data_IF_680593203926
#
_entry.id   IF_680593203926
#
_cell.length_a   1.000
_cell.length_b   1.000
_cell.length_c   1.000
_cell.angle_alpha   90.00
_cell.angle_beta   90.00
_cell.angle_gamma   90.00
#
_symmetry.space_group_name_H-M   'P 1'
#
loop_
_entity.id
_entity.type
_entity.pdbx_description
1 polymer ?
#
# COMPACT_ATOMS: atom_id res chain seq x y z
N UNK A 1 -0.68 -13.28 13.27
CA UNK A 1 -1.43 -12.22 12.88
C UNK A 1 -2.30 -11.82 13.98
N UNK A 2 -2.62 -11.01 14.63
CA UNK A 2 -3.52 -10.89 15.73
C UNK A 2 -4.25 -9.67 15.59
N UNK A 3 -5.73 -9.68 15.97
CA UNK A 3 -6.65 -8.41 15.88
C UNK A 3 -6.92 -7.90 17.38
N UNK A 4 -7.56 -6.83 17.15
CA UNK A 4 -8.48 -6.30 18.69
C UNK A 4 -8.98 -5.14 18.14
N UNK A 5 -10.27 -5.76 18.88
CA UNK A 5 -11.78 -5.00 18.36
C UNK A 5 -12.05 -4.20 19.82
N UNK A 6 -11.95 -2.59 19.38
CA UNK A 6 -11.87 -1.68 19.93
C UNK A 6 -13.34 -1.05 20.59
N UNK A 7 -13.54 -0.78 21.79
CA UNK A 7 -14.94 -0.44 22.17
C UNK A 7 -15.71 0.44 21.05
N UNK A 8 -14.85 1.57 20.81
CA UNK A 8 -15.66 2.25 19.75
C UNK A 8 -15.49 1.54 18.46
N UNK A 9 -15.47 0.41 18.11
CA UNK A 9 -15.55 -0.26 16.96
C UNK A 9 -14.62 -0.09 15.80
N UNK A 10 -13.56 0.59 16.26
CA UNK A 10 -12.50 0.38 15.55
C UNK A 10 -12.04 -1.08 15.63
N UNK A 11 -10.83 -1.37 15.12
CA UNK A 11 -9.88 -2.49 14.92
C UNK A 11 -8.60 -1.83 14.83
N UNK A 12 -7.72 -2.87 15.31
CA UNK A 12 -6.17 -3.18 15.46
C UNK A 12 -5.57 -4.50 14.80
N UNK A 13 -5.13 -4.18 13.79
CA UNK A 13 -4.50 -5.63 13.39
C UNK A 13 -2.77 -5.41 13.43
N UNK A 14 -2.53 -6.36 14.25
CA UNK A 14 -0.93 -6.76 14.98
C UNK A 14 -0.06 -7.37 13.35
N UNK A 15 0.36 -6.81 12.12
CA UNK A 15 0.52 -7.47 11.28
C UNK A 15 2.13 -8.36 11.32
N UNK A 16 2.56 -8.50 10.12
CA UNK A 16 3.47 -9.60 10.13
C UNK A 16 4.88 -8.09 9.92
N UNK A 17 6.19 -8.92 10.62
CA UNK A 17 7.15 -8.31 10.77
C UNK A 17 7.46 -7.11 9.11
N UNK A 18 7.68 -6.00 8.95
CA UNK A 18 7.66 -4.86 7.71
C UNK A 18 8.83 -4.77 7.89
N UNK A 19 9.55 -4.24 7.02
CA UNK A 19 11.22 -3.77 6.70
C UNK A 19 11.50 -2.96 5.20
N UNK A 20 12.17 -2.06 5.12
CA UNK A 20 12.67 -1.76 4.16
C UNK A 20 14.05 -2.39 3.22
N UNK A 21 13.54 -3.15 2.05
CA UNK A 21 14.43 -3.85 1.44
C UNK A 21 15.73 -2.87 0.74
N UNK A 22 15.33 -2.24 0.06
CA UNK A 22 16.33 -1.30 -0.93
C UNK A 22 15.81 0.32 -0.47
N UNK A 23 16.64 1.02 -0.46
CA UNK A 23 16.25 2.64 -0.57
C UNK A 23 16.90 3.31 -1.68
N UNK A 24 15.86 3.89 -2.07
CA UNK A 24 16.13 5.04 -3.54
C UNK A 24 16.56 4.57 -4.40
N UNK A 25 15.90 2.78 -4.93
CA UNK A 25 16.53 2.48 -5.98
C UNK A 25 15.73 2.86 -7.10
N UNK A 26 16.28 3.44 -8.44
CA UNK A 26 15.65 3.97 -10.07
C UNK A 26 15.57 2.87 -9.95
N UNK A 27 14.34 3.41 -11.14
CA UNK A 27 13.99 2.39 -12.36
C UNK A 27 13.37 3.48 -13.35
N UNK A 28 13.93 3.22 -15.04
CA UNK A 28 13.95 3.76 -16.14
C UNK A 28 12.09 3.54 -16.41
N UNK A 29 11.36 4.64 -16.24
CA UNK A 29 9.89 4.37 -16.59
C UNK A 29 9.85 5.31 -18.07
N UNK A 30 9.45 4.21 -19.06
CA UNK A 30 8.99 5.05 -20.36
C UNK A 30 8.32 6.36 -20.11
N UNK A 31 8.55 6.87 -20.82
CA UNK A 31 7.49 8.31 -20.93
C UNK A 31 7.54 9.40 -19.37
N UNK A 32 7.84 8.51 -18.37
CA UNK A 32 7.87 9.37 -16.94
C UNK A 32 9.80 9.92 -16.53
N UNK A 33 10.77 8.76 -17.59
CA UNK A 33 12.27 9.03 -16.87
C UNK A 33 12.52 8.36 -15.89
N UNK A 34 13.89 8.97 -15.16
CA UNK A 34 13.94 7.73 -13.65
C UNK A 34 12.35 8.33 -12.95
N UNK A 35 12.27 7.02 -11.97
CA UNK A 35 11.53 7.05 -11.30
C UNK A 35 12.60 6.88 -10.06
N UNK A 36 12.20 7.34 -8.66
CA UNK A 36 13.25 6.78 -8.05
C UNK A 36 12.10 6.34 -6.51
N UNK A 37 12.38 5.01 -5.97
CA UNK A 37 11.28 4.70 -4.86
C UNK A 37 12.06 3.38 -3.75
N UNK A 38 11.65 3.67 -3.08
CA UNK A 38 11.93 2.46 -1.61
C UNK A 38 11.61 1.26 -2.14
N UNK A 39 11.96 0.05 -1.83
CA UNK A 39 11.17 -1.32 -1.90
C UNK A 39 11.18 -1.78 -0.80
N UNK A 40 10.35 -2.54 -0.01
CA UNK A 40 9.47 -2.25 1.06
C UNK A 40 8.76 -3.46 0.97
N UNK A 41 8.76 -4.75 1.93
CA UNK A 41 7.70 -5.51 2.51
C UNK A 41 7.01 -5.13 3.71
N UNK A 42 5.60 -5.29 3.86
CA UNK A 42 4.80 -5.14 4.64
C UNK A 42 3.40 -6.27 4.80
N UNK A 43 3.84 -7.62 4.32
CA UNK A 43 3.06 -8.14 3.83
C UNK A 43 2.75 -8.73 2.22
N UNK A 44 3.18 -7.71 1.41
CA UNK A 44 3.38 -8.26 0.11
C UNK A 44 4.35 -7.29 -0.21
N UNK A 45 5.09 -7.54 -1.70
CA UNK A 45 6.30 -6.87 -2.25
C UNK A 45 5.71 -4.97 -2.35
N UNK A 46 6.47 -3.82 -2.16
CA UNK A 46 5.86 -2.43 -2.61
C UNK A 46 7.22 -1.79 -2.73
N UNK A 47 6.80 -1.13 -4.07
CA UNK A 47 7.91 -0.04 -4.36
C UNK A 47 7.13 1.32 -4.17
N UNK A 48 7.56 2.42 -2.95
CA UNK A 48 7.12 3.03 -2.51
C UNK A 48 7.89 4.57 -3.72
N UNK A 49 6.67 5.32 -3.85
CA UNK A 49 7.54 6.62 -4.56
C UNK A 49 6.94 7.71 -4.06
N UNK A 50 7.53 8.76 -3.55
CA UNK A 50 7.77 10.23 -2.75
C UNK A 50 7.39 10.96 -4.22
N UNK A 51 7.96 10.82 -5.13
CA UNK A 51 8.43 12.19 -5.84
C UNK A 51 7.77 11.70 -7.34
N UNK A 52 6.45 11.89 -7.63
CA UNK A 52 6.22 10.91 -8.80
C UNK A 52 5.11 12.21 -9.22
N UNK A 53 5.61 13.36 -9.03
CA UNK A 53 4.52 14.74 -9.83
C UNK A 53 3.30 14.14 -9.84
N UNK A 54 2.36 13.59 -9.89
CA UNK A 54 1.29 13.59 -9.93
C UNK A 54 0.45 13.90 -8.67
N UNK A 55 -0.80 14.64 -8.98
CA UNK A 55 -1.96 15.22 -8.06
C UNK A 55 -2.30 13.63 -7.60
N UNK A 56 -2.58 13.55 -6.07
CA UNK A 56 -3.23 12.23 -5.38
C UNK A 56 -4.56 12.37 -5.21
N UNK A 57 -5.63 12.93 -6.31
CA UNK A 57 -6.58 13.11 -6.04
C UNK A 57 -7.77 11.61 -6.96
N UNK A 58 -8.77 11.66 -6.28
CA UNK A 58 -9.86 10.59 -6.90
C UNK A 58 -10.20 11.36 -8.66
N UNK A 59 -10.36 12.26 -8.89
CA UNK A 59 -10.32 12.71 -10.08
C UNK A 59 -9.06 12.47 -10.88
N UNK A 60 -7.93 11.97 -10.97
CA UNK A 60 -7.11 11.85 -11.39
C UNK A 60 -6.41 10.71 -11.49
N UNK A 61 -7.31 9.52 -10.88
CA UNK A 61 -7.18 7.87 -10.84
C UNK A 61 -6.91 7.45 -12.16
N UNK A 62 -7.01 8.06 -13.49
CA UNK A 62 -6.46 7.42 -14.62
C UNK A 62 -5.11 7.38 -15.29
N UNK A 63 -4.46 9.07 -14.24
CA UNK A 63 -3.63 8.85 -14.71
C UNK A 63 -2.52 8.15 -13.58
N UNK A 64 -2.76 8.04 -12.36
CA UNK A 64 -2.16 7.45 -11.08
C UNK A 64 -1.92 5.88 -11.77
N UNK A 65 -2.92 5.80 -12.07
CA UNK A 65 -3.49 3.99 -12.73
C UNK A 65 -2.19 3.74 -13.88
N UNK A 66 -2.12 4.62 -14.56
CA UNK A 66 -1.22 4.68 -16.03
C UNK A 66 0.20 4.41 -15.76
N UNK A 67 0.74 5.56 -14.33
CA UNK A 67 1.95 5.49 -14.38
C UNK A 67 2.26 4.62 -13.71
N UNK A 68 1.35 4.13 -12.43
CA UNK A 68 1.65 2.82 -11.30
C UNK A 68 1.51 1.92 -12.57
N UNK A 69 1.13 1.18 -13.28
CA UNK A 69 1.15 0.29 -14.16
C UNK A 69 2.71 0.24 -15.01
N UNK A 70 2.77 1.79 -15.23
CA UNK A 70 4.09 1.47 -16.50
C UNK A 70 5.44 1.13 -15.49
N UNK A 71 5.32 1.86 -13.98
CA UNK A 71 6.48 1.50 -12.75
C UNK A 71 6.24 0.22 -13.10
N UNK A 72 5.15 -0.40 -12.67
CA UNK A 72 5.11 -1.96 -11.91
C UNK A 72 6.01 -2.78 -13.02
N UNK A 73 5.59 -2.62 -14.46
CA UNK A 73 6.05 -3.03 -15.67
C UNK A 73 7.51 -3.00 -15.92
N UNK A 74 8.14 -1.45 -15.43
CA UNK A 74 9.33 -1.32 -15.66
C UNK A 74 10.09 -1.99 -15.01
N UNK A 75 9.93 -2.01 -13.57
CA UNK A 75 10.33 -3.22 -12.85
C UNK A 75 10.67 -4.64 -12.98
N UNK A 76 9.81 -4.91 -13.18
CA UNK A 76 9.88 -6.86 -14.02
C UNK A 76 10.59 -6.49 -14.93
N UNK A 77 10.37 -5.58 -16.52
CA UNK A 77 11.33 -5.33 -17.24
C UNK A 77 12.63 -5.53 -16.97
N UNK A 78 13.05 -4.63 -15.69
CA UNK A 78 14.33 -4.58 -15.45
C UNK A 78 14.69 -5.23 -14.51
N UNK A 79 14.27 -6.50 -13.61
CA UNK A 79 14.51 -7.48 -13.03
C UNK A 79 15.07 -6.96 -11.64
N UNK A 80 14.04 -5.46 -11.19
CA UNK A 80 14.39 -4.73 -9.99
C UNK A 80 12.69 -5.89 -9.17
N UNK A 81 13.56 -6.73 -8.06
CA UNK A 81 12.83 -7.44 -7.25
C UNK A 81 12.95 -7.01 -5.85
N UNK A 82 11.83 -7.49 -4.65
CA UNK A 82 11.61 -7.93 -3.55
C UNK A 82 13.42 -8.63 -2.91
N UNK A 83 13.45 -9.18 -1.91
CA UNK A 83 14.11 -10.09 -1.61
C UNK A 83 13.96 -11.87 -2.32
N UNK A 84 15.17 -12.33 -2.42
CA UNK A 84 14.91 -13.72 -2.68
C UNK A 84 14.72 -13.69 -4.83
N UNK A 85 14.19 -12.58 -5.26
CA UNK A 85 13.57 -12.60 -6.60
C UNK A 85 12.47 -12.18 -6.79
N UNK A 86 11.73 -12.22 -5.54
CA UNK A 86 10.17 -11.93 -5.73
C UNK A 86 9.84 -10.71 -6.24
N UNK A 87 8.39 -10.79 -6.92
CA UNK A 87 8.23 -9.87 -7.62
C UNK A 87 7.71 -8.78 -6.69
N UNK A 88 7.71 -7.39 -7.28
CA UNK A 88 6.95 -6.48 -6.33
C UNK A 88 5.85 -5.92 -7.29
N UNK A 89 4.74 -6.10 -6.59
CA UNK A 89 3.45 -6.56 -7.52
C UNK A 89 2.31 -5.09 -7.06
N UNK A 90 2.78 -4.19 -6.02
CA UNK A 90 2.26 -2.93 -5.45
C UNK A 90 2.91 -1.84 -5.83
N UNK A 91 2.59 -1.16 -6.43
CA UNK A 91 3.04 0.60 -6.51
C UNK A 91 2.47 1.14 -5.52
N UNK A 92 3.29 2.04 -4.97
CA UNK A 92 2.01 3.26 -3.75
C UNK A 92 2.93 4.60 -3.87
N UNK A 93 1.90 5.39 -4.37
CA UNK A 93 2.30 6.94 -4.58
C UNK A 93 2.16 7.63 -3.15
N UNK A 94 2.90 8.38 -3.21
CA UNK A 94 2.58 8.96 -1.13
C UNK A 94 2.57 10.64 -1.51
N UNK A 95 1.53 11.50 -0.98
CA UNK A 95 1.64 13.11 -1.33
C UNK A 95 1.30 13.79 -0.05
N UNK A 96 1.52 14.75 0.08
CA UNK A 96 1.13 15.37 1.45
C UNK A 96 -0.69 15.38 1.59
N UNK A 97 -0.45 15.61 2.89
CA UNK A 97 -2.15 15.73 3.29
C UNK A 97 -2.34 16.94 4.16
N UNK A 98 -3.53 17.67 3.96
CA UNK A 98 -3.52 18.90 5.25
C UNK A 98 -4.10 18.49 6.41
N UNK A 99 -5.08 17.01 6.78
CA UNK A 99 -5.66 16.54 7.91
C UNK A 99 -5.17 14.97 8.02
N UNK A 100 -3.75 14.82 7.59
CA UNK A 100 -3.35 13.57 7.65
C UNK A 100 -1.70 14.06 7.98
N UNK A 101 -0.61 12.40 8.37
CA UNK A 101 0.72 12.74 8.04
C UNK A 101 1.29 12.67 6.31
N UNK A 102 -0.10 12.06 5.44
CA UNK A 102 0.09 11.33 4.43
C UNK A 102 -0.79 10.83 3.59
N UNK A 103 -1.38 11.22 2.56
CA UNK A 103 -2.05 10.34 1.23
C UNK A 103 -1.68 9.83 0.51
N UNK A 104 -2.12 8.46 0.53
CA UNK A 104 -1.24 7.74 -1.19
C UNK A 104 -2.58 7.34 -2.28
N UNK A 105 -2.19 6.79 -2.82
CA UNK A 105 -2.38 5.82 -4.15
C UNK A 105 -1.78 4.62 -4.37
N UNK A 106 -2.84 3.52 -4.11
CA UNK A 106 -2.17 2.12 -4.54
C UNK A 106 -2.68 1.59 -5.23
N UNK A 107 -1.47 0.72 -6.10
CA UNK A 107 -2.00 -0.17 -7.00
C UNK A 107 -1.76 -1.11 -6.82
N UNK A 108 -2.57 -2.31 -6.88
CA UNK A 108 -2.41 -3.44 -6.92
C UNK A 108 -2.44 -4.81 -7.91
N UNK A 109 -2.33 -5.64 -7.77
CA UNK A 109 -2.04 -6.74 -8.63
C UNK A 109 -3.62 -7.13 -9.69
N UNK A 110 -3.46 -7.16 -11.18
CA UNK A 110 -4.43 -7.04 -11.81
C UNK A 110 -4.88 -5.79 -12.15
N UNK A 111 -4.27 -4.27 -11.82
CA UNK A 111 -5.17 -3.04 -12.23
C UNK A 111 -5.60 -2.46 -11.61
N UNK A 112 -6.57 -2.99 -10.54
CA UNK A 112 -7.12 -2.24 -9.50
C UNK A 112 -6.34 -1.46 -8.47
N UNK A 113 -6.51 -0.07 -8.28
CA UNK A 113 -6.05 0.78 -6.96
C UNK A 113 -6.96 0.21 -6.04
N UNK A 114 -6.47 0.24 -4.66
CA UNK A 114 -7.13 0.58 -3.41
C UNK A 114 -7.91 1.41 -2.65
N UNK A 115 -9.04 1.33 -2.77
CA UNK A 115 -10.21 2.10 -2.02
C UNK A 115 -9.53 2.49 -0.53
N UNK A 116 -8.97 1.48 0.38
CA UNK A 116 -8.42 2.40 1.30
C UNK A 116 -6.93 2.63 1.66
N UNK A 117 -6.43 3.00 2.25
CA UNK A 117 -5.09 3.63 2.54
C UNK A 117 -3.96 2.22 2.19
N UNK A 118 -4.46 1.09 2.28
CA UNK A 118 -3.86 -0.04 2.08
C UNK A 118 -3.22 -0.57 3.18
N UNK A 119 -3.36 -1.70 3.95
CA UNK A 119 -2.59 -1.91 5.39
C UNK A 119 -1.30 -2.78 5.45
N UNK A 120 -1.41 -3.25 4.32
CA UNK A 120 0.31 -4.01 4.11
C UNK A 120 0.73 -2.65 3.47
N UNK A 121 0.69 -2.18 2.56
CA UNK A 121 1.14 -0.78 1.75
C UNK A 121 1.53 0.28 3.28
N UNK A 122 0.91 0.60 3.97
CA UNK A 122 0.90 1.23 4.83
C UNK A 122 2.22 0.67 6.00
N UNK A 123 2.35 -0.63 6.23
CA UNK A 123 2.90 -1.17 7.02
C UNK A 123 4.40 -0.94 6.38
N UNK A 124 4.68 -1.02 4.91
CA UNK A 124 6.17 -1.27 4.22
C UNK A 124 5.78 0.39 4.43
N UNK A 125 5.62 1.18 4.53
CA UNK A 125 5.68 2.96 4.85
C UNK A 125 6.23 2.80 5.99
N UNK A 126 5.89 2.86 6.88
CA UNK A 126 6.15 2.65 8.51
C UNK A 126 7.95 2.06 8.53
N UNK A 127 7.97 1.14 7.71
CA UNK A 127 9.26 0.54 7.96
C UNK A 127 10.18 1.45 7.66
N UNK A 128 9.70 2.36 5.92
CA UNK A 128 10.65 2.93 5.42
C UNK A 128 10.80 4.47 6.54
N UNK A 129 9.80 5.22 7.12
CA UNK A 129 9.75 5.83 8.07
C UNK A 129 10.98 5.77 9.25
N UNK A 130 10.44 4.39 9.75
CA UNK A 130 11.15 3.98 10.88
C UNK A 130 12.73 3.76 10.25
N UNK A 131 13.22 3.19 9.19
CA UNK A 131 14.43 3.25 8.79
C UNK A 131 14.93 4.04 8.58
N UNK A 132 14.07 5.47 8.13
CA UNK A 132 15.04 6.91 7.89
C UNK A 132 14.99 7.61 8.92
N UNK A 133 14.40 7.38 10.52
CA UNK A 133 14.45 7.84 12.15
C UNK A 133 13.13 9.02 11.53
N UNK A 134 12.42 9.15 11.07
CA UNK A 134 11.02 10.35 11.00
C UNK A 134 9.99 9.81 11.41
N UNK A 135 9.46 8.48 12.08
CA UNK A 135 8.60 8.25 13.22
C UNK A 135 9.19 7.32 14.22
N UNK A 136 9.24 8.11 15.42
CA UNK A 136 9.84 7.43 16.58
C UNK A 136 8.60 5.85 16.99
N UNK A 137 9.49 4.92 17.36
CA UNK A 137 8.34 3.75 17.87
C UNK A 137 7.45 4.29 18.94
N UNK A 138 6.20 3.50 18.31
CA UNK A 138 5.10 3.61 19.28
C UNK A 138 4.10 5.20 18.90
N UNK A 139 4.94 5.92 18.21
CA UNK A 139 4.15 7.05 17.70
C UNK A 139 3.37 6.83 16.02
N UNK A 140 2.31 7.61 16.62
CA UNK A 140 0.99 7.32 15.62
C UNK A 140 1.36 7.93 13.83
N UNK A 141 1.15 7.61 13.15
CA UNK A 141 1.30 8.16 11.93
C UNK A 141 -0.55 7.78 11.23
N UNK A 142 -1.03 8.68 10.91
CA UNK A 142 -2.12 8.83 10.32
C UNK A 142 -2.49 8.79 8.57
N UNK A 143 -2.82 7.42 8.07
CA UNK A 143 -2.17 7.49 6.46
C UNK A 143 -3.94 7.53 5.56
N UNK A 144 -3.94 8.74 4.73
CA UNK A 144 -5.10 9.11 4.23
C UNK A 144 -4.91 8.13 2.62
N UNK A 145 -5.94 7.26 2.32
CA UNK A 145 -5.96 6.77 1.08
C UNK A 145 -6.48 7.43 -0.01
N UNK A 146 -6.51 7.04 -1.12
CA UNK A 146 -7.31 8.56 -2.33
C UNK A 146 -8.42 8.66 -2.55
N UNK A 147 -9.59 8.02 -1.41
CA UNK A 147 -10.83 7.87 -1.49
C UNK A 147 -11.27 9.26 -0.47
N UNK A 148 -9.73 9.65 0.68
CA UNK A 148 -10.23 10.08 1.57
C UNK A 148 -10.29 9.70 3.08
N UNK A 149 -10.77 7.70 3.34
CA UNK A 149 -10.55 6.99 3.77
C UNK A 149 -9.57 7.16 5.06
N UNK A 150 -8.91 6.73 6.02
CA UNK A 150 -7.84 7.07 7.26
C UNK A 150 -7.73 5.83 7.76
N UNK A 151 -6.27 5.22 7.94
CA UNK A 151 -5.33 4.54 8.84
C UNK A 151 -4.93 5.15 10.19
N UNK A 152 -4.65 4.31 11.17
CA UNK A 152 -3.51 5.02 12.40
C UNK A 152 -2.48 3.42 12.36
N UNK A 153 -1.60 3.63 11.97
CA UNK A 153 -0.62 3.00 11.70
C UNK A 153 0.63 3.64 13.24
N UNK A 154 0.54 2.65 13.80
CA UNK A 154 2.58 2.91 14.74
C UNK A 154 3.11 1.48 14.54
N UNK A 155 4.32 1.14 14.99
CA UNK A 155 5.31 0.50 15.22
C UNK A 155 6.03 0.01 16.36
N UNK A 156 6.21 -1.00 16.69
CA UNK A 156 7.17 -1.60 17.82
C UNK A 156 8.54 -2.25 16.62
N UNK A 157 9.63 -2.08 17.41
CA UNK A 157 10.73 -2.76 17.13
C UNK A 157 10.89 -4.41 16.93
N UNK A 158 11.26 -4.83 16.36
CA UNK A 158 11.65 -6.62 16.29
C UNK A 158 12.99 -6.85 15.62
N UNK A 159 13.77 -7.07 16.29
CA UNK A 159 14.96 -7.21 15.75
C UNK A 159 15.45 -5.89 14.81
N UNK A 160 16.30 -6.50 13.67
CA UNK A 160 16.22 -5.67 12.47
C UNK A 160 14.84 -5.43 11.86
N UNK A 161 13.48 -6.13 12.06
CA UNK A 161 12.24 -5.31 11.27
C UNK A 161 11.53 -4.24 12.34
N UNK A 162 10.50 -3.98 12.13
CA UNK A 162 9.41 -3.75 12.69
C UNK A 162 8.45 -4.34 12.77
N UNK A 163 7.57 -4.66 13.60
CA UNK A 163 6.38 -4.81 14.08
C UNK A 163 4.79 -3.95 13.68
N UNK A 164 4.26 -3.61 12.82
CA UNK A 164 3.40 -2.79 12.63
C UNK A 164 2.22 -3.11 12.58
N UNK A 165 1.74 -2.07 13.52
CA UNK A 165 -0.12 -1.97 13.89
C UNK A 165 -0.81 -0.87 13.22
N UNK A 166 -1.74 -1.43 12.51
CA UNK A 166 -2.58 -0.67 11.51
C UNK A 166 -4.36 -0.97 12.55
N UNK A 167 -4.72 0.63 13.03
CA UNK A 167 -6.07 0.64 13.27
C UNK A 167 -6.87 1.48 11.99
N UNK A 168 -7.92 0.90 11.79
CA UNK A 168 -9.21 1.20 10.79
C UNK A 168 -10.65 0.53 11.31
N UNK A 169 -11.07 0.96 10.94
CA UNK A 169 -12.43 0.71 11.03
C UNK A 169 -13.64 -0.20 9.44
N UNK A 170 -14.25 -0.78 9.76
CA UNK A 170 -15.06 -1.14 8.79
C UNK A 170 -16.70 -1.17 8.57
N UNK A 171 -18.07 -1.25 7.85
CA UNK A 171 -18.78 -0.97 8.04
C UNK A 171 -19.30 -1.75 7.51
N UNK A 172 -20.95 -2.99 7.84
CA UNK A 172 -21.54 -3.95 7.22
C UNK A 172 -22.38 -3.35 5.97
N UNK A 173 -21.99 -3.90 4.80
CA UNK A 173 -22.32 -3.08 3.98
C UNK A 173 -23.91 -3.80 3.24
N UNK A 174 -23.91 -5.17 3.17
CA UNK A 174 -25.00 -6.09 2.55
C UNK A 174 -24.57 -7.51 2.83
N UNK A 175 -25.84 -8.43 3.59
CA UNK A 175 -25.80 -9.74 3.60
C UNK A 175 -26.46 -10.35 2.34
N UNK A 176 -25.76 -11.19 1.57
CA UNK A 176 -25.92 -11.53 0.64
C UNK A 176 -26.23 -13.08 0.34
N UNK A 177 -26.88 -13.68 -0.68
CA UNK A 177 -26.52 -15.68 -0.88
C UNK A 177 -26.29 -15.39 -2.89
N UNK A 178 -25.26 -15.42 -2.87
CA UNK A 178 -24.51 -15.84 -4.73
C UNK A 178 -24.91 -17.17 -5.01
N UNK A 179 -25.99 -17.63 -5.35
CA UNK A 179 -26.76 -18.73 -5.92
C UNK A 179 -25.57 -18.53 -7.65
N UNK A 180 -24.82 -19.62 -7.77
CA UNK A 180 -24.14 -20.26 -9.00
C UNK A 180 -25.13 -21.51 -9.60
N UNK A 181 -25.72 -21.35 -10.62
CA UNK A 181 -26.78 -22.09 -11.70
C UNK A 181 -25.91 -22.64 -12.66
N UNK A 182 -25.57 -23.96 -12.74
CA UNK A 182 -25.03 -24.82 -13.66
C UNK A 182 -25.13 -24.57 -15.20
N UNK A 183 -26.67 -24.09 -15.56
CA UNK A 183 -26.75 -23.55 -16.74
C UNK A 183 -26.37 -22.37 -17.37
N UNK A 184 -25.90 -21.28 -16.38
CA UNK A 184 -25.61 -20.15 -16.96
C UNK A 184 -24.18 -20.40 -17.25
N UNK A 185 -24.19 -19.69 -18.84
CA UNK A 185 -22.87 -19.58 -19.59
C UNK A 185 -21.52 -19.14 -18.50
N UNK A 186 -22.20 -18.12 -17.84
CA UNK A 186 -20.94 -17.01 -16.78
C UNK A 186 -21.06 -17.03 -15.54
N UNK A 187 -21.74 -18.50 -14.92
CA UNK A 187 -21.52 -18.75 -13.83
C UNK A 187 -20.40 -18.62 -12.87
N UNK A 188 -19.04 -18.34 -13.68
CA UNK A 188 -17.99 -18.24 -12.97
C UNK A 188 -17.25 -17.19 -13.58
N UNK A 189 -18.10 -15.82 -14.06
CA UNK A 189 -17.70 -14.74 -14.49
C UNK A 189 -17.98 -14.52 -16.67
N UNK A 190 -18.14 -13.82 -17.04
CA UNK A 190 -18.37 -13.20 -18.15
C UNK A 190 -17.03 -13.46 -19.09
#
# INVERSE_FOLDING_TARGET
MDAVLHEDGSVTLRNVPAYRYRRQAAVEVPGHGTVIGDIAWGGNWFFLVAEHGLSVRLDNVAALSAFSCATMQALEEQGITGADGARIDHVELFADDEQADSRNFVMCPGKAYDRSPCGTGTSAKLACLAADGKLAEGEQWVQAGITGSRFVGHYQREGDFIRPYITGRAHITARATLLIDEQDPFAWGI
#
